data_IF_138072392672
#
_entry.id   IF_138072392672
#
_cell.length_a   1.000
_cell.length_b   1.000
_cell.length_c   1.000
_cell.angle_alpha   90.00
_cell.angle_beta   90.00
_cell.angle_gamma   90.00
#
_symmetry.space_group_name_H-M   'P 1'
#
loop_
_entity.id
_entity.type
_entity.pdbx_description
1 polymer ?
#
# COMPACT_ATOMS: atom_id res chain seq x y z
N UNK A 1 -12.38 21.08 4.82
CA UNK A 1 -12.66 19.44 6.18
C UNK A 1 -12.27 18.36 5.41
N UNK A 2 -11.03 17.70 6.41
CA UNK A 2 -10.59 16.60 6.01
C UNK A 2 -12.49 15.71 6.60
N UNK A 3 -12.40 15.02 5.82
CA UNK A 3 -13.93 13.55 5.93
C UNK A 3 -12.87 12.64 7.12
N UNK A 4 -13.82 12.42 7.93
CA UNK A 4 -13.55 11.04 9.26
C UNK A 4 -13.40 10.18 8.22
N UNK A 5 -12.45 9.21 8.54
CA UNK A 5 -12.27 7.86 7.74
C UNK A 5 -12.48 6.97 9.01
N UNK A 6 -13.29 5.97 8.57
CA UNK A 6 -13.64 4.59 9.18
C UNK A 6 -13.07 3.28 8.46
N UNK A 7 -12.38 2.35 9.88
CA UNK A 7 -12.46 1.16 8.71
C UNK A 7 -13.10 -0.27 9.68
N UNK A 8 -13.57 -0.66 9.11
CA UNK A 8 -14.35 -2.23 9.21
C UNK A 8 -13.25 -2.64 10.09
N UNK A 9 -13.57 -4.00 11.06
CA UNK A 9 -12.91 -4.54 12.36
C UNK A 9 -13.02 -6.17 11.44
N UNK A 10 -11.71 -6.23 11.36
CA UNK A 10 -11.49 -8.15 10.80
C UNK A 10 -11.29 -8.74 12.19
N UNK A 11 -11.50 -10.10 12.20
CA UNK A 11 -11.25 -10.98 13.13
C UNK A 11 -10.27 -12.17 12.58
N UNK A 12 -9.44 -12.08 13.70
CA UNK A 12 -8.44 -12.88 13.47
C UNK A 12 -7.95 -14.63 12.04
N UNK A 13 -9.14 -14.58 11.41
CA UNK A 13 -9.75 -15.47 10.34
C UNK A 13 -9.89 -14.32 9.05
N UNK A 14 -9.38 -13.06 9.20
CA UNK A 14 -10.20 -12.32 8.55
C UNK A 14 -11.09 -12.00 7.73
N UNK A 15 -12.45 -12.32 8.39
CA UNK A 15 -13.18 -11.87 8.69
C UNK A 15 -14.14 -11.22 9.44
N UNK A 16 -15.29 -9.91 8.87
CA UNK A 16 -15.79 -8.75 9.26
C UNK A 16 -16.71 -9.15 10.28
N UNK A 17 -16.15 -8.60 11.48
CA UNK A 17 -16.85 -8.47 12.89
C UNK A 17 -18.22 -7.61 13.10
N UNK A 18 -18.37 -6.99 12.07
CA UNK A 18 -19.57 -5.94 11.59
C UNK A 18 -19.31 -4.58 12.40
N UNK A 19 -18.41 -4.17 13.39
CA UNK A 19 -17.96 -3.49 14.02
C UNK A 19 -17.02 -2.42 13.25
N UNK A 20 -17.16 -1.09 13.57
CA UNK A 20 -15.96 -0.47 12.65
C UNK A 20 -14.77 0.06 14.05
N UNK A 21 -14.06 1.07 13.46
CA UNK A 21 -13.37 2.07 14.35
C UNK A 21 -13.13 3.29 13.56
N UNK A 22 -12.52 4.40 14.26
CA UNK A 22 -12.25 5.40 13.18
C UNK A 22 -10.42 5.10 13.47
N UNK A 23 -9.75 5.81 12.33
CA UNK A 23 -8.85 5.93 11.70
C UNK A 23 -7.91 6.53 12.60
N UNK A 24 -7.10 5.79 12.76
CA UNK A 24 -6.01 6.44 13.95
C UNK A 24 -6.58 6.75 15.62
N UNK A 25 -7.51 5.86 15.71
CA UNK A 25 -8.00 6.01 17.13
C UNK A 25 -7.24 5.09 17.98
N UNK A 26 -6.55 4.00 17.45
CA UNK A 26 -5.45 2.60 18.26
C UNK A 26 -6.33 2.45 19.65
N UNK A 27 -7.44 2.41 19.50
CA UNK A 27 -8.17 1.11 20.32
C UNK A 27 -8.78 0.11 20.01
N UNK A 28 -8.18 -0.87 19.91
CA UNK A 28 -7.98 -1.73 18.96
C UNK A 28 -7.83 -3.09 20.56
N UNK A 29 -9.02 -3.66 20.41
CA UNK A 29 -8.63 -4.88 21.21
C UNK A 29 -8.08 -6.40 20.57
N UNK A 30 -7.66 -7.02 21.50
CA UNK A 30 -6.89 -8.27 21.01
C UNK A 30 -7.84 -9.17 20.00
N UNK A 31 -7.44 -9.77 19.47
CA UNK A 31 -7.57 -10.41 18.27
C UNK A 31 -8.62 -9.50 16.79
N UNK A 32 -8.68 -8.07 16.97
CA UNK A 32 -9.41 -7.47 15.94
C UNK A 32 -8.33 -6.68 15.69
N UNK A 33 -7.99 -6.31 14.22
CA UNK A 33 -7.82 -6.15 12.86
C UNK A 33 -7.91 -5.38 11.83
N UNK A 34 -7.31 -4.12 11.18
CA UNK A 34 -7.76 -3.69 10.28
C UNK A 34 -7.35 -4.33 8.79
N UNK A 35 -7.76 -3.75 7.86
CA UNK A 35 -7.11 -3.96 6.72
C UNK A 35 -6.54 -2.86 5.39
N UNK A 36 -4.97 -3.03 5.07
CA UNK A 36 -4.94 -2.52 4.39
C UNK A 36 -4.36 -2.69 3.04
N UNK A 37 -4.26 -2.21 1.93
CA UNK A 37 -3.74 -2.72 0.69
C UNK A 37 -2.36 -1.74 0.23
N UNK A 38 -1.59 -2.86 -0.48
CA UNK A 38 -0.55 -2.50 -1.56
C UNK A 38 -0.61 -2.92 -2.77
N UNK A 39 -0.47 -2.29 -3.35
CA UNK A 39 -0.19 -1.80 -5.24
C UNK A 39 0.97 -1.71 -5.63
N UNK A 40 1.33 -2.91 -6.13
CA UNK A 40 2.94 -3.18 -6.70
C UNK A 40 2.39 -2.65 -8.61
N UNK A 41 3.05 -1.84 -8.93
CA UNK A 41 2.89 -1.68 -10.36
C UNK A 41 3.90 -1.70 -11.39
N UNK A 42 4.09 -2.96 -12.05
CA UNK A 42 4.78 -2.79 -13.27
C UNK A 42 4.42 -2.82 -14.64
N UNK A 43 5.22 -1.48 -15.12
CA UNK A 43 5.91 -2.02 -16.40
C UNK A 43 5.79 -3.09 -17.19
N UNK A 44 5.03 -3.23 -18.61
CA UNK A 44 5.57 -3.73 -19.25
C UNK A 44 6.79 -3.72 -20.04
N UNK A 45 7.97 -2.98 -19.39
CA UNK A 45 9.19 -3.05 -19.81
C UNK A 45 9.81 -3.68 -18.29
N UNK A 46 9.06 -4.39 -17.77
CA UNK A 46 9.67 -5.38 -16.34
C UNK A 46 9.94 -4.55 -15.47
N UNK A 47 9.94 -3.25 -15.16
CA UNK A 47 10.53 -2.22 -14.07
C UNK A 47 8.92 -1.92 -13.38
N UNK A 48 9.33 -1.41 -11.91
CA UNK A 48 8.33 -1.43 -11.29
C UNK A 48 8.19 0.14 -10.73
N UNK A 49 6.98 0.72 -10.53
CA UNK A 49 6.88 2.36 -10.19
C UNK A 49 7.16 2.24 -8.62
N UNK A 50 7.87 3.08 -8.29
CA UNK A 50 8.03 3.05 -6.98
C UNK A 50 7.89 4.86 -6.98
N UNK A 51 7.82 5.27 -5.64
CA UNK A 51 7.45 6.72 -5.53
C UNK A 51 8.44 6.94 -3.58
N UNK A 52 8.87 8.11 -3.48
CA UNK A 52 9.68 8.53 -2.26
C UNK A 52 9.30 9.30 -1.45
N UNK A 53 9.13 9.03 -0.25
CA UNK A 53 8.18 9.71 0.65
C UNK A 53 8.47 11.28 0.83
N UNK A 54 8.26 12.06 1.35
CA UNK A 54 8.85 13.81 1.40
C UNK A 54 9.41 13.54 2.90
N UNK A 55 10.61 14.10 3.21
CA UNK A 55 11.58 14.31 3.92
C UNK A 55 10.79 14.79 5.29
N UNK A 56 9.64 15.46 5.31
CA UNK A 56 8.71 16.14 6.19
C UNK A 56 7.88 14.90 6.81
N UNK A 57 7.80 13.73 6.53
CA UNK A 57 7.07 12.82 6.76
C UNK A 57 7.74 12.54 8.07
N UNK A 58 6.61 12.72 9.31
CA UNK A 58 7.21 11.81 10.59
C UNK A 58 7.44 10.35 10.85
N UNK A 59 7.45 9.49 9.66
CA UNK A 59 7.55 8.13 10.03
C UNK A 59 7.85 7.78 8.23
N UNK A 60 9.42 6.93 8.43
CA UNK A 60 10.17 6.80 7.47
C UNK A 60 10.29 8.05 6.25
N UNK A 61 11.24 9.35 6.52
CA UNK A 61 11.15 10.26 5.46
C UNK A 61 12.09 9.58 4.83
N UNK A 62 11.73 9.80 2.80
CA UNK A 62 12.70 9.67 1.87
C UNK A 62 12.70 8.34 1.69
N UNK A 63 11.95 7.24 2.70
CA UNK A 63 11.93 5.84 2.20
C UNK A 63 11.02 5.53 0.31
N UNK A 64 11.53 4.75 0.27
CA UNK A 64 10.90 4.24 -1.04
C UNK A 64 9.69 2.95 -0.69
N UNK A 65 8.82 3.94 -1.57
CA UNK A 65 7.65 2.20 -1.35
C UNK A 65 6.91 2.34 -2.55
N UNK A 66 5.52 0.91 -2.66
CA UNK A 66 4.54 1.40 -3.31
C UNK A 66 3.35 1.52 -2.93
N UNK A 67 2.77 2.01 -3.81
CA UNK A 67 1.33 2.43 -3.11
C UNK A 67 0.55 1.79 -2.29
N UNK A 68 -0.36 2.49 -1.45
CA UNK A 68 -0.88 1.47 -0.53
C UNK A 68 -1.97 3.07 0.47
N UNK A 69 -2.71 2.08 1.14
CA UNK A 69 -3.07 2.80 2.53
C UNK A 69 -4.41 1.37 3.01
N UNK A 70 -5.10 2.10 4.26
CA UNK A 70 -5.92 1.54 4.46
C UNK A 70 -7.54 1.37 3.65
N UNK A 71 -8.29 0.02 4.23
CA UNK A 71 -9.33 0.29 3.43
C UNK A 71 -10.36 0.80 4.04
N UNK A 72 -11.39 1.45 3.97
CA UNK A 72 -12.42 2.10 4.65
C UNK A 72 -13.22 1.33 4.26
N UNK A 73 -14.25 1.37 5.73
CA UNK A 73 -15.37 0.73 6.27
C UNK A 73 -16.39 0.62 5.03
N UNK A 74 -16.95 -0.27 4.40
CA UNK A 74 -17.84 -0.43 3.66
C UNK A 74 -16.91 -0.58 1.77
N UNK A 75 -16.01 -0.36 1.83
CA UNK A 75 -14.84 -1.08 0.83
C UNK A 75 -14.48 -1.79 0.58
N UNK A 76 -14.74 -2.50 -0.57
CA UNK A 76 -13.53 -3.77 -0.97
C UNK A 76 -12.10 -3.60 -1.40
N UNK A 77 -11.34 -4.15 -0.52
CA UNK A 77 -9.99 -4.49 -0.98
C UNK A 77 -9.46 -4.20 -2.31
N UNK A 78 -10.20 -4.81 -3.19
CA UNK A 78 -9.64 -4.50 -4.61
C UNK A 78 -10.30 -3.11 -4.83
N UNK A 79 -11.68 -2.47 -4.67
CA UNK A 79 -11.38 -0.80 -5.02
C UNK A 79 -11.17 -0.08 -3.59
N UNK A 80 -9.98 -0.24 -2.76
CA UNK A 80 -9.09 0.21 -1.68
C UNK A 80 -7.60 0.66 -2.87
N UNK A 81 -7.27 -0.82 -3.58
CA UNK A 81 -6.14 -0.07 -3.41
C UNK A 81 -6.29 0.26 -5.05
N UNK A 82 -7.23 0.46 -6.23
CA UNK A 82 -7.72 0.86 -7.06
C UNK A 82 -7.50 2.38 -6.89
N UNK A 83 -8.01 2.97 -6.02
CA UNK A 83 -8.19 4.22 -5.16
C UNK A 83 -6.90 5.15 -4.80
N UNK A 84 -6.41 4.39 -4.10
CA UNK A 84 -4.85 4.55 -3.87
C UNK A 84 -3.73 4.91 -4.64
N UNK A 85 -3.90 3.71 -5.25
CA UNK A 85 -2.73 4.30 -6.92
C UNK A 85 -3.60 5.15 -7.42
N UNK A 86 -4.86 5.87 -7.68
CA UNK A 86 -4.93 6.73 -8.40
C UNK A 86 -4.65 8.23 -7.90
N UNK A 87 -4.62 7.73 -6.25
CA UNK A 87 -4.78 9.07 -5.34
C UNK A 87 -3.02 9.44 -5.17
N UNK A 88 -2.58 8.13 -5.26
CA UNK A 88 -1.01 8.24 -5.28
C UNK A 88 -0.59 8.73 -6.45
N UNK A 89 -0.48 8.67 -7.92
CA UNK A 89 0.13 8.13 -8.81
C UNK A 89 -0.56 8.51 -9.87
N UNK A 90 -1.74 8.95 -9.60
CA UNK A 90 -2.70 9.41 -10.84
C UNK A 90 -3.16 8.34 -11.80
N UNK A 91 -2.65 6.98 -11.62
CA UNK A 91 -2.81 6.08 -12.57
C UNK A 91 -4.39 5.44 -11.88
N UNK A 92 -4.99 4.59 -13.40
CA UNK A 92 -6.07 4.39 -13.38
C UNK A 92 -5.50 3.10 -14.00
N UNK A 93 -5.67 1.87 -12.90
CA UNK A 93 -5.14 0.31 -13.22
C UNK A 93 -6.00 -0.52 -13.35
N UNK A 94 -7.33 0.10 -13.45
CA UNK A 94 -8.36 -1.10 -13.51
C UNK A 94 -8.71 -2.09 -14.62
N UNK A 95 -7.76 -1.75 -15.70
CA UNK A 95 -7.61 -2.55 -16.94
C UNK A 95 -6.29 -3.00 -17.09
N UNK A 96 -5.41 -3.19 -15.95
CA UNK A 96 -4.04 -3.82 -15.99
C UNK A 96 -4.33 -4.81 -15.86
N UNK A 97 -3.54 -5.62 -16.01
CA UNK A 97 -3.04 -7.16 -16.48
C UNK A 97 -2.79 -7.58 -14.72
N UNK A 98 -3.20 -8.35 -13.94
CA UNK A 98 -3.00 -8.85 -12.89
C UNK A 98 -4.07 -8.60 -11.32
N UNK A 99 -3.26 -8.50 -10.29
CA UNK A 99 -4.88 -8.41 -9.04
C UNK A 99 -4.30 -8.60 -8.40
N UNK A 100 -4.71 -9.51 -7.32
CA UNK A 100 -4.53 -10.34 -5.92
C UNK A 100 -4.14 -11.25 -5.79
N UNK A 101 -2.47 -10.98 -5.02
CA UNK A 101 -1.57 -11.63 -5.02
C UNK A 101 -1.43 -12.86 -3.82
N UNK A 102 -1.16 -12.07 -2.42
CA UNK A 102 -1.17 -12.64 -1.72
C UNK A 102 -1.75 -11.74 -0.52
N UNK A 103 -1.48 -12.21 0.86
CA UNK A 103 -1.97 -11.35 2.15
C UNK A 103 -0.93 -12.03 3.27
N UNK A 104 -0.54 -11.29 4.17
CA UNK A 104 -0.05 -11.37 5.34
C UNK A 104 -0.93 -10.15 6.49
N UNK A 105 -0.23 -11.07 7.38
CA UNK A 105 -1.15 -10.22 9.12
C UNK A 105 -0.10 -9.92 9.94
N UNK A 106 0.16 -8.57 10.53
CA UNK A 106 0.81 -7.63 11.28
C UNK A 106 -0.11 -7.88 12.29
N UNK A 107 0.67 -8.56 13.67
CA UNK A 107 0.62 -8.54 14.92
C UNK A 107 1.24 -7.65 16.00
N UNK A 108 0.35 -6.28 16.48
CA UNK A 108 1.12 -5.53 16.91
C UNK A 108 0.41 -5.07 18.35
N UNK A 109 0.39 -5.70 19.19
CA UNK A 109 -1.14 -5.56 20.08
C UNK A 109 -0.43 -4.51 21.31
N UNK A 110 0.97 -4.22 21.43
CA UNK A 110 1.31 -3.26 22.56
C UNK A 110 1.01 -1.96 21.74
N UNK A 111 1.30 -1.93 20.34
CA UNK A 111 0.71 -0.66 19.77
C UNK A 111 -0.68 -0.34 19.62
N UNK A 112 -1.59 -1.69 19.86
CA UNK A 112 -2.97 -1.78 19.20
C UNK A 112 -3.19 -1.27 18.13
N UNK A 113 -2.04 -1.81 17.04
CA UNK A 113 -2.79 -1.83 14.86
C UNK A 113 -1.85 -2.96 15.03
N UNK A 114 -3.07 -4.02 14.50
CA UNK A 114 -3.15 -5.34 14.17
C UNK A 114 -3.91 -5.38 12.80
N UNK A 115 -3.30 -5.72 12.37
CA UNK A 115 -3.28 -5.73 10.06
C UNK A 115 -3.20 -6.72 9.54
N UNK A 116 -4.24 -6.52 8.81
CA UNK A 116 -3.81 -7.60 6.98
C UNK A 116 -3.39 -6.52 6.34
N UNK A 117 -2.22 -7.23 4.90
CA UNK A 117 -2.22 -6.38 3.95
C UNK A 117 -2.55 -7.43 3.13
N UNK A 118 -3.66 -6.72 2.19
CA UNK A 118 -3.32 -7.59 1.15
C UNK A 118 -2.66 -6.94 -0.33
N UNK A 119 -1.43 -7.80 -0.86
CA UNK A 119 -1.16 -7.47 -1.91
C UNK A 119 -1.22 -7.70 -3.28
N UNK A 120 -1.31 -6.44 -4.57
CA UNK A 120 -1.75 -6.83 -5.87
C UNK A 120 -0.75 -6.20 -6.51
N UNK A 121 -0.40 -6.90 -7.83
CA UNK A 121 0.61 -6.83 -8.66
C UNK A 121 -0.10 -5.87 -9.81
N UNK A 122 -0.23 -5.02 -10.82
CA UNK A 122 -0.98 -4.75 -12.07
C UNK A 122 0.12 -4.26 -12.68
N UNK A 123 -0.13 -5.25 -13.96
CA UNK A 123 1.33 -4.70 -15.18
C UNK A 123 0.12 -3.99 -16.38
N UNK A 124 0.87 -3.35 -16.50
CA UNK A 124 0.49 -2.05 -18.11
C UNK A 124 1.56 -1.14 -18.64
N UNK A 125 1.08 -0.31 -19.37
CA UNK A 125 2.30 0.03 -19.90
C UNK A 125 1.25 2.16 -19.87
N UNK A 126 2.03 2.69 -19.00
CA UNK A 126 2.28 4.08 -18.71
C UNK A 126 2.98 4.64 -19.17
N UNK A 127 3.15 6.32 -19.43
CA UNK A 127 4.54 7.19 -19.61
C UNK A 127 4.18 8.29 -18.54
N UNK A 128 5.68 8.92 -17.96
CA UNK A 128 5.64 9.87 -17.69
C UNK A 128 4.17 10.88 -17.10
N UNK A 129 3.43 11.07 -18.77
CA UNK A 129 2.36 12.05 -18.77
C UNK A 129 1.84 11.87 -17.92
N UNK A 130 1.50 10.88 -17.67
CA UNK A 130 0.08 9.49 -17.24
C UNK A 130 0.15 9.87 -15.44
N UNK A 131 1.69 9.89 -15.30
CA UNK A 131 1.39 10.11 -13.90
C UNK A 131 1.50 11.80 -13.11
N UNK A 132 0.72 11.91 -12.01
CA UNK A 132 -0.19 13.00 -11.46
C UNK A 132 0.34 12.70 -9.94
N UNK A 133 1.86 12.45 -9.39
CA UNK A 133 1.97 12.55 -7.48
C UNK A 133 1.30 13.49 -7.01
N UNK A 134 0.76 13.36 -5.36
CA UNK A 134 0.71 13.90 -4.58
C UNK A 134 1.93 14.82 -3.66
N UNK A 135 2.53 16.03 -4.21
CA UNK A 135 3.00 16.73 -3.90
C UNK A 135 3.50 16.91 -2.35
N UNK A 136 2.29 16.35 -1.55
CA UNK A 136 2.35 16.55 -0.11
C UNK A 136 2.78 15.17 0.15
N UNK A 137 2.89 14.33 -0.33
CA UNK A 137 2.98 12.87 0.47
C UNK A 137 4.38 12.76 -0.59
N UNK A 138 4.61 13.00 -1.76
CA UNK A 138 5.65 12.00 -2.83
C UNK A 138 6.79 13.39 -3.02
N UNK A 139 8.09 13.09 -3.02
CA UNK A 139 9.11 13.74 -3.33
C UNK A 139 9.65 12.94 -4.56
N UNK A 140 9.07 12.04 -5.38
CA UNK A 140 9.39 11.68 -6.41
C UNK A 140 9.11 10.17 -7.09
N UNK A 141 9.24 9.64 -8.07
CA UNK A 141 8.80 8.55 -8.54
C UNK A 141 10.36 8.06 -9.77
N UNK A 142 9.92 6.85 -9.52
CA UNK A 142 11.41 5.99 -10.44
C UNK A 142 10.47 4.79 -10.77
N UNK A 143 11.16 4.11 -12.16
CA UNK A 143 10.91 3.17 -12.70
C UNK A 143 12.13 2.21 -12.33
N UNK A 144 12.43 1.35 -11.35
CA UNK A 144 13.22 0.58 -10.71
C UNK A 144 13.07 -0.81 -10.99
N UNK A 145 14.25 -1.62 -11.39
CA UNK A 145 14.62 -2.54 -11.42
C UNK A 145 14.31 -3.37 -10.40
N UNK A 146 14.19 -5.10 -10.24
CA UNK A 146 14.46 -5.45 -9.16
C UNK A 146 15.25 -5.72 -8.27
N UNK A 147 17.31 -5.52 -9.07
CA UNK A 147 17.98 -5.14 -8.63
C UNK A 147 18.01 -3.65 -8.18
N UNK A 148 17.72 -2.97 -8.19
CA UNK A 148 17.77 -1.48 -7.68
C UNK A 148 16.65 -1.41 -6.51
N UNK A 149 15.34 -2.12 -6.33
CA UNK A 149 14.77 -2.35 -5.23
C UNK A 149 15.73 -3.31 -4.10
N UNK A 150 15.91 -3.93 -4.75
CA UNK A 150 16.72 -4.97 -3.51
C UNK A 150 18.10 -4.18 -3.38
N UNK A 151 18.60 -3.47 -3.20
CA UNK A 151 19.85 -2.53 -3.34
C UNK A 151 19.36 -1.39 -2.37
N UNK A 152 18.33 -0.81 -2.54
CA UNK A 152 17.74 0.41 -1.82
C UNK A 152 17.21 -0.88 -1.05
N UNK A 153 16.74 -1.97 -0.31
CA UNK A 153 15.92 -2.64 0.71
C UNK A 153 17.56 -3.04 1.74
N UNK A 154 18.72 -3.35 1.21
CA UNK A 154 19.74 -3.82 1.43
C UNK A 154 20.01 -2.13 2.21
N UNK A 155 19.75 -1.08 2.22
CA UNK A 155 20.36 0.26 2.80
C UNK A 155 19.13 0.36 3.59
N UNK A 156 18.26 -0.30 3.98
CA UNK A 156 16.88 -0.04 4.83
C UNK A 156 16.20 1.29 4.37
N UNK A 157 16.35 1.44 2.89
CA UNK A 157 15.33 2.55 2.33
C UNK A 157 14.42 2.37 1.21
N UNK A 158 13.99 0.84 1.49
CA UNK A 158 12.32 -0.04 0.56
C UNK A 158 11.54 0.04 1.87
N UNK A 159 10.61 0.27 2.21
CA UNK A 159 9.47 0.13 2.80
C UNK A 159 8.78 -1.16 2.67
N UNK A 160 8.89 -2.66 3.60
CA UNK A 160 8.21 -3.52 4.05
C UNK A 160 8.79 -4.70 2.68
N UNK A 161 9.50 -4.62 2.06
CA UNK A 161 10.54 -5.34 0.99
C UNK A 161 10.44 -6.64 1.59
N UNK A 162 10.86 -7.09 2.71
CA UNK A 162 10.72 -8.54 3.21
C UNK A 162 9.48 -9.07 3.32
N UNK A 163 8.40 -8.40 2.98
CA UNK A 163 6.87 -8.50 3.46
C UNK A 163 6.46 -8.99 2.32
N UNK A 164 6.79 -7.96 0.96
CA UNK A 164 6.67 -8.00 -0.45
C UNK A 164 7.30 -8.21 -1.13
N UNK A 165 8.68 -9.01 -1.06
CA UNK A 165 9.29 -9.11 -2.11
C UNK A 165 8.84 -10.54 -2.88
N UNK A 166 8.29 -10.91 -3.27
CA UNK A 166 7.11 -12.18 -3.89
C UNK A 166 6.60 -11.00 -5.18
N UNK A 167 6.15 -10.15 -4.54
CA UNK A 167 5.21 -9.65 -5.49
C UNK A 167 6.10 -8.76 -6.92
N UNK A 168 7.30 -8.66 -6.59
CA UNK A 168 8.44 -8.31 -7.32
C UNK A 168 9.32 -9.50 -8.38
N UNK A 169 8.84 -10.65 -8.01
CA UNK A 169 9.02 -11.84 -8.78
C UNK A 169 8.00 -12.56 -10.23
N UNK A 170 8.63 -12.96 -10.74
CA UNK A 170 8.02 -13.70 -12.22
C UNK A 170 7.81 -14.77 -11.96
#
# INVERSE_FOLDING_TARGET
MKKEEYWDIYDENKELTGRTMKRNDWNMRPGDYHLTVLGVIRHTNGRYLITKRVMTKSWAPGSWEVSGGGVMAGETSRAAVLREVREETGLDVSDFAGGYLFSYRRDNPEEKDNYFVDIYRFTGDFSESDLHLQEAETDGWKLASVDEIRALAAEGMFLHYDSIRDAFEE
#
